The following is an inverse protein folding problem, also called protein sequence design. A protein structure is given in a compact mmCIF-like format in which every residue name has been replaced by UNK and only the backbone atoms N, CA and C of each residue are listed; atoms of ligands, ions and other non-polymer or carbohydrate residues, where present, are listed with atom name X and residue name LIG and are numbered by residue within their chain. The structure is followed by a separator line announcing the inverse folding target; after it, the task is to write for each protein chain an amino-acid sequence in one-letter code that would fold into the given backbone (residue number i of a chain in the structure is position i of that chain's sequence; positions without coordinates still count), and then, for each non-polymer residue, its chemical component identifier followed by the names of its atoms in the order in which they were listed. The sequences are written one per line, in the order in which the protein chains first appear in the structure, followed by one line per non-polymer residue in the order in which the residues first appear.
data_IF_472604372968
#
_entry.id   IF_472604372968
#
_cell.length_a   1.000
_cell.length_b   1.000
_cell.length_c   1.000
_cell.angle_alpha   90.00
_cell.angle_beta   90.00
_cell.angle_gamma   90.00
#
_symmetry.space_group_name_H-M   'P 1'
#
loop_
_entity.id
_entity.type
_entity.pdbx_description
1 polymer ?
#
# COMPACT_ATOMS: atom_id res chain seq x y z
N UNK A 1 -23.74 -5.08 24.03
CA UNK A 1 -22.04 -5.57 24.88
C UNK A 1 -22.21 -6.90 25.06
N UNK A 2 -23.13 -7.88 25.59
CA UNK A 2 -23.24 -9.36 25.33
C UNK A 2 -22.76 -10.22 24.15
N UNK A 3 -22.88 -9.96 23.03
CA UNK A 3 -22.50 -10.67 22.18
C UNK A 3 -21.11 -10.27 21.66
N UNK A 4 -20.41 -8.93 21.89
CA UNK A 4 -18.55 -8.21 22.03
C UNK A 4 -17.93 -9.31 22.68
N UNK A 5 -18.93 -9.28 23.78
CA UNK A 5 -17.84 -10.43 25.11
C UNK A 5 -17.50 -11.43 24.71
N UNK A 6 -18.62 -12.12 24.06
CA UNK A 6 -19.07 -13.64 24.06
C UNK A 6 -17.71 -13.76 22.20
N UNK A 7 -17.39 -13.13 21.50
CA UNK A 7 -17.17 -13.15 20.29
C UNK A 7 -15.56 -13.33 20.94
N UNK A 8 -15.05 -11.93 21.97
CA UNK A 8 -13.84 -11.87 22.25
C UNK A 8 -13.64 -13.09 23.20
N UNK A 9 -14.57 -13.71 23.79
CA UNK A 9 -14.18 -14.82 24.58
C UNK A 9 -13.97 -15.86 23.97
N UNK A 10 -14.68 -16.18 22.45
CA UNK A 10 -14.42 -17.49 21.90
C UNK A 10 -13.00 -17.31 21.07
N UNK A 11 -12.06 -16.83 20.76
CA UNK A 11 -10.76 -16.42 20.42
C UNK A 11 -9.52 -16.94 21.30
N UNK A 12 -10.05 -17.01 22.43
CA UNK A 12 -8.52 -17.52 23.72
C UNK A 12 -8.41 -16.64 24.73
N UNK A 13 -8.09 -16.47 25.73
CA UNK A 13 -7.26 -15.85 27.14
C UNK A 13 -7.03 -14.47 27.08
N UNK A 14 -6.56 -14.25 25.59
CA UNK A 14 -5.71 -12.78 25.26
C UNK A 14 -5.34 -12.52 23.50
N UNK A 15 -6.21 -11.04 23.65
CA UNK A 15 -6.19 -10.92 22.29
C UNK A 15 -7.06 -10.34 21.05
N UNK A 16 -7.40 -10.44 20.61
CA UNK A 16 -8.23 -10.05 19.07
C UNK A 16 -7.43 -10.59 18.13
N UNK A 17 -8.61 -12.33 17.81
CA UNK A 17 -7.69 -12.97 16.71
C UNK A 17 -7.41 -11.79 15.69
N UNK A 18 -6.00 -12.21 15.07
CA UNK A 18 -5.05 -11.89 13.57
C UNK A 18 -5.89 -12.13 12.61
N UNK A 19 -6.92 -11.08 11.72
CA UNK A 19 -7.90 -11.41 10.93
C UNK A 19 -9.58 -11.86 11.16
N UNK A 20 -9.52 -11.38 12.22
CA UNK A 20 -10.77 -11.45 12.85
C UNK A 20 -12.04 -9.98 12.22
N UNK A 21 -12.71 -10.84 11.91
CA UNK A 21 -14.29 -9.57 11.00
C UNK A 21 -14.18 -8.54 12.04
N UNK A 22 -13.30 -8.42 13.06
CA UNK A 22 -14.32 -7.10 14.23
C UNK A 22 -12.96 -6.76 14.39
N UNK A 23 -12.16 -7.41 14.33
CA UNK A 23 -10.60 -6.35 14.75
C UNK A 23 -10.14 -5.28 14.14
N UNK A 24 -10.70 -4.75 12.70
CA UNK A 24 -10.59 -3.08 12.39
C UNK A 24 -11.36 -2.00 13.26
N UNK A 25 -13.01 -2.64 12.76
CA UNK A 25 -13.32 -1.90 13.73
C UNK A 25 -13.10 -1.56 15.23
N UNK A 26 -12.48 -2.45 16.13
CA UNK A 26 -12.44 -2.07 17.58
C UNK A 26 -10.68 -1.46 17.45
N UNK A 27 -9.96 -1.90 16.41
CA UNK A 27 -8.52 -0.86 16.27
C UNK A 27 -9.24 0.52 15.97
N UNK A 28 -9.90 1.31 14.85
CA UNK A 28 -10.92 1.91 14.40
C UNK A 28 -11.15 2.39 16.04
N UNK A 29 -11.89 2.28 16.65
CA UNK A 29 -12.50 2.53 17.69
C UNK A 29 -11.81 3.13 18.94
N UNK A 30 -10.75 2.15 19.00
CA UNK A 30 -9.49 2.43 19.67
C UNK A 30 -8.57 3.66 19.42
N UNK A 31 -8.39 3.44 18.89
CA UNK A 31 -7.46 4.71 17.77
C UNK A 31 -8.06 6.08 17.67
N UNK A 32 -9.22 6.53 17.70
CA UNK A 32 -10.23 7.59 17.83
C UNK A 32 -9.73 8.99 17.79
N UNK A 33 -9.67 8.61 19.68
CA UNK A 33 -8.84 10.00 20.46
C UNK A 33 -7.20 10.22 19.75
N UNK A 34 -6.55 9.15 18.85
CA UNK A 34 -5.35 9.79 18.44
C UNK A 34 -5.96 10.85 16.82
N UNK A 35 -7.19 9.96 16.50
CA UNK A 35 -7.61 10.99 14.95
C UNK A 35 -8.33 12.33 15.73
N UNK A 36 -9.09 12.22 16.56
CA UNK A 36 -9.52 13.57 16.74
C UNK A 36 -8.45 14.96 17.31
N UNK A 37 -6.88 13.97 18.08
CA UNK A 37 -6.23 14.64 18.38
C UNK A 37 -5.30 15.01 16.45
N UNK A 38 -5.43 14.52 15.67
CA UNK A 38 -4.84 15.00 14.51
C UNK A 38 -5.33 15.76 14.13
N UNK A 39 -7.19 15.59 13.62
CA UNK A 39 -7.98 16.20 13.15
C UNK A 39 -7.63 17.73 14.18
N UNK A 40 -7.71 17.94 15.14
CA UNK A 40 -7.32 19.52 16.08
C UNK A 40 -6.58 19.86 15.38
N UNK A 41 -5.04 19.14 15.62
CA UNK A 41 -3.92 19.77 15.05
C UNK A 41 -3.97 20.43 13.64
N UNK A 42 -4.53 19.60 12.62
CA UNK A 42 -5.14 20.30 11.18
C UNK A 42 -6.15 21.42 11.54
N UNK A 43 -6.90 21.73 11.95
CA UNK A 43 -7.75 22.93 12.24
C UNK A 43 -6.92 23.72 12.68
N UNK A 44 -6.44 24.04 13.99
CA UNK A 44 -5.66 24.79 14.69
C UNK A 44 -3.99 25.57 13.90
N UNK A 45 -4.00 24.16 13.38
CA UNK A 45 -2.54 24.86 12.13
C UNK A 45 -3.28 25.29 11.04
N UNK A 46 -4.59 25.49 10.19
CA UNK A 46 -4.83 25.69 8.86
C UNK A 46 -4.90 27.23 8.60
N UNK A 47 -3.92 27.11 7.43
CA UNK A 47 -4.28 28.99 7.19
C UNK A 47 -4.93 28.86 6.12
N UNK A 48 -5.79 29.26 5.19
CA UNK A 48 -6.21 28.89 4.23
C UNK A 48 -5.68 29.90 3.10
N UNK A 49 -5.07 29.46 1.86
CA UNK A 49 -5.66 28.15 1.90
C UNK A 49 -5.12 26.61 1.88
N UNK A 50 -3.94 26.91 2.92
CA UNK A 50 -2.60 26.31 3.05
C UNK A 50 -3.13 25.24 4.29
N UNK A 51 -2.91 23.62 4.39
CA UNK A 51 -3.39 23.44 5.40
C UNK A 51 -1.63 22.83 5.58
N UNK A 52 -0.96 23.03 7.33
CA UNK A 52 0.35 22.77 7.45
C UNK A 52 0.76 20.53 7.80
N UNK A 53 -0.83 20.44 8.12
CA UNK A 53 -0.73 18.81 8.64
C UNK A 53 -1.61 18.26 7.58
N UNK A 54 -1.58 16.65 7.31
CA UNK A 54 -2.32 16.11 7.34
C UNK A 54 -2.44 14.53 7.84
N UNK A 55 -3.18 13.94 7.71
CA UNK A 55 -2.82 12.14 7.85
C UNK A 55 -3.76 11.33 7.76
N UNK A 56 -3.26 10.47 7.19
CA UNK A 56 -3.92 8.71 6.81
C UNK A 56 -3.69 7.54 7.80
N UNK A 57 -4.71 7.25 8.00
CA UNK A 57 -4.30 6.13 9.22
C UNK A 57 -5.41 4.78 8.37
N UNK A 58 -4.45 3.16 8.63
CA UNK A 58 -5.27 2.41 8.16
C UNK A 58 -4.72 1.34 9.19
N UNK A 59 -6.04 1.04 9.81
CA UNK A 59 -5.54 0.10 11.33
C UNK A 59 -4.48 1.09 12.09
N UNK A 60 -3.36 0.10 12.02
CA UNK A 60 -2.28 0.55 12.98
C UNK A 60 -1.16 1.00 12.01
N UNK A 61 -0.85 1.59 10.94
CA UNK A 61 -0.63 1.89 10.29
C UNK A 61 -0.96 3.61 10.00
N UNK A 62 0.39 4.35 10.16
CA UNK A 62 -0.70 5.75 9.98
C UNK A 62 0.61 6.39 9.58
N UNK A 63 0.50 7.28 9.06
CA UNK A 63 1.10 8.48 8.16
C UNK A 63 0.66 9.53 7.87
N UNK A 64 1.74 10.68 8.92
CA UNK A 64 1.28 11.90 9.11
C UNK A 64 2.61 12.79 8.40
N UNK A 65 1.61 13.88 7.32
CA UNK A 65 2.28 14.74 6.50
C UNK A 65 2.42 15.76 7.00
N UNK A 66 3.55 16.98 7.31
CA UNK A 66 3.92 17.88 7.87
C UNK A 66 4.56 18.78 6.52
N UNK A 67 4.50 20.21 6.96
CA UNK A 67 5.20 21.04 5.91
C UNK A 67 6.47 21.75 6.42
N UNK A 68 7.27 21.29 5.54
CA UNK A 68 8.60 21.15 5.43
C UNK A 68 9.00 22.78 5.68
N UNK A 69 8.26 23.72 5.50
CA UNK A 69 8.74 25.48 5.43
C UNK A 69 9.14 25.54 7.08
N UNK A 70 10.45 26.18 7.38
CA UNK A 70 11.65 26.65 8.07
C UNK A 70 9.99 27.08 9.44
N UNK A 71 9.17 27.60 8.91
CA UNK A 71 8.38 28.44 10.25
C UNK A 71 7.65 27.09 10.76
N UNK A 72 7.68 26.15 10.10
CA UNK A 72 6.72 24.88 10.77
C UNK A 72 7.57 23.71 11.38
N UNK A 73 9.39 24.41 11.48
CA UNK A 73 9.95 23.22 12.20
C UNK A 73 9.47 22.28 13.54
N UNK A 74 9.25 23.39 14.26
CA UNK A 74 8.33 23.13 14.94
C UNK A 74 7.13 22.20 15.51
N UNK A 75 6.72 22.03 14.81
CA UNK A 75 4.88 21.55 14.23
C UNK A 75 5.65 20.30 14.43
N UNK A 76 6.62 19.57 13.39
CA UNK A 76 6.54 17.71 13.89
C UNK A 76 7.21 17.61 14.96
N UNK A 77 7.86 18.34 15.83
CA UNK A 77 8.08 17.43 16.91
C UNK A 77 6.55 18.03 18.34
N UNK A 78 6.77 18.84 17.74
CA UNK A 78 5.15 18.99 18.32
C UNK A 78 3.47 17.92 17.97
N UNK A 79 3.54 17.52 16.92
CA UNK A 79 2.90 16.75 16.67
C UNK A 79 3.31 15.13 16.79
N UNK A 80 4.48 14.78 16.92
CA UNK A 80 5.34 13.75 17.50
C UNK A 80 5.10 13.51 18.63
N UNK A 81 4.95 14.47 19.93
CA UNK A 81 5.33 14.72 20.91
C UNK A 81 3.51 14.16 21.87
N UNK A 82 2.88 15.24 21.62
CA UNK A 82 1.49 15.04 20.89
C UNK A 82 0.68 13.05 21.31
N UNK A 83 1.28 12.62 19.70
CA UNK A 83 1.10 11.42 19.21
C UNK A 83 1.33 10.48 20.56
N UNK A 84 3.02 10.76 21.01
CA UNK A 84 3.00 9.99 22.04
C UNK A 84 2.68 9.96 23.43
N UNK A 85 1.88 10.86 23.57
CA UNK A 85 1.48 11.78 24.93
C UNK A 85 -0.33 10.76 25.06
N UNK A 86 -0.60 10.90 23.63
CA UNK A 86 -1.86 10.40 23.41
C UNK A 86 -1.95 8.59 23.63
N UNK A 87 -0.60 8.00 22.45
CA UNK A 87 -0.78 6.92 22.69
C UNK A 87 -0.43 6.19 23.77
N UNK A 88 0.02 7.10 25.07
CA UNK A 88 0.65 6.39 26.41
C UNK A 88 -0.93 6.61 26.75
N UNK A 89 -1.26 7.46 27.05
CA UNK A 89 -3.12 7.39 27.78
C UNK A 89 -3.61 5.72 26.82
N UNK A 90 -3.52 5.29 26.10
CA UNK A 90 -4.07 4.19 25.03
C UNK A 90 -3.37 3.18 25.44
N UNK A 91 -2.13 3.37 26.29
CA UNK A 91 -1.33 2.36 26.35
C UNK A 91 -0.93 1.47 25.09
N UNK A 92 -0.40 2.23 24.52
CA UNK A 92 -0.19 1.44 23.14
C UNK A 92 0.94 2.15 22.52
N UNK A 93 2.01 1.54 22.51
CA UNK A 93 3.53 1.62 21.95
C UNK A 93 3.88 1.81 21.00
N UNK A 94 4.60 2.81 19.89
CA UNK A 94 5.22 3.09 18.77
C UNK A 94 6.05 1.91 18.61
N UNK A 95 5.94 1.33 17.36
CA UNK A 95 7.03 0.70 16.69
C UNK A 95 8.52 1.23 16.46
N UNK A 96 9.12 2.37 17.48
CA UNK A 96 10.53 2.40 16.52
C UNK A 96 11.26 2.03 15.84
N UNK A 97 11.54 0.20 15.21
CA UNK A 97 12.36 -0.35 14.45
C UNK A 97 11.73 0.20 12.84
N UNK A 98 10.07 0.65 13.03
CA UNK A 98 9.09 0.73 11.86
C UNK A 98 8.59 2.10 11.88
N UNK A 99 9.02 2.95 12.50
CA UNK A 99 8.27 4.08 12.33
C UNK A 99 10.04 5.21 12.26
N UNK A 100 9.34 6.12 11.69
CA UNK A 100 10.64 7.18 11.02
C UNK A 100 10.31 8.22 10.27
N UNK A 101 11.21 8.88 10.47
CA UNK A 101 10.74 10.73 10.02
C UNK A 101 11.01 10.53 8.89
N UNK A 102 10.75 11.22 7.28
CA UNK A 102 11.21 11.10 6.50
C UNK A 102 11.14 12.48 5.84
N UNK A 103 12.19 13.43 5.73
CA UNK A 103 12.17 14.39 4.59
C UNK A 103 12.30 14.04 2.99
N UNK A 104 10.70 15.18 2.97
CA UNK A 104 10.53 14.14 1.44
C UNK A 104 11.11 15.47 0.55
N UNK A 105 11.28 16.30 0.67
CA UNK A 105 12.34 17.80 -0.22
C UNK A 105 13.57 17.32 -0.17
N UNK A 106 14.49 16.56 0.19
CA UNK A 106 15.73 16.14 0.47
C UNK A 106 15.39 14.55 -0.31
N UNK A 107 14.70 14.47 -1.31
CA UNK A 107 14.33 12.98 -1.74
C UNK A 107 14.42 11.72 -1.16
N UNK A 108 14.29 12.14 -0.12
CA UNK A 108 13.27 10.34 0.77
C UNK A 108 11.98 10.01 0.45
N UNK A 109 11.91 8.84 1.14
CA UNK A 109 10.92 7.90 0.16
C UNK A 109 10.09 7.36 1.78
N UNK A 110 8.94 7.17 1.94
CA UNK A 110 8.15 6.44 2.81
C UNK A 110 6.99 5.57 1.88
N UNK A 111 6.90 4.45 3.00
CA UNK A 111 5.85 3.28 1.97
C UNK A 111 4.43 3.21 3.24
N UNK A 112 3.07 3.16 2.51
CA UNK A 112 1.94 3.68 3.10
C UNK A 112 1.37 2.48 1.80
N UNK A 113 0.52 1.22 2.66
CA UNK A 113 -0.07 0.14 1.96
C UNK A 113 0.16 -0.41 0.67
N UNK A 114 1.41 -0.80 0.90
CA UNK A 114 2.18 -1.28 0.10
C UNK A 114 2.59 -0.44 -1.29
N UNK A 115 2.12 1.34 -1.30
CA UNK A 115 3.25 1.85 -2.38
C UNK A 115 4.25 2.40 -1.71
N UNK A 116 5.21 2.28 -2.40
CA UNK A 116 6.05 3.61 -2.23
C UNK A 116 6.04 5.41 -2.60
N UNK A 117 5.90 6.54 -1.97
CA UNK A 117 5.63 7.89 -2.00
C UNK A 117 6.96 8.28 -1.93
N UNK A 118 7.23 9.37 -3.05
CA UNK A 118 8.31 10.11 -3.12
C UNK A 118 7.81 11.52 -3.60
N UNK A 119 8.84 11.98 -3.62
CA UNK A 119 8.53 13.69 -4.90
C UNK A 119 9.38 13.66 -5.99
N UNK A 120 8.99 13.66 -7.31
CA UNK A 120 9.44 14.05 -8.39
C UNK A 120 9.25 15.23 -9.49
N UNK A 121 10.54 15.53 -9.66
CA UNK A 121 10.34 17.19 -10.90
C UNK A 121 9.76 16.44 -11.55
N UNK A 122 8.30 17.07 -12.22
CA UNK A 122 7.53 16.76 -13.35
C UNK A 122 8.42 17.07 -14.43
N UNK A 123 8.04 17.03 -15.73
CA UNK A 123 8.33 17.65 -16.74
C UNK A 123 8.14 19.10 -17.22
N UNK A 124 7.19 19.66 -16.23
CA UNK A 124 6.80 21.17 -16.00
C UNK A 124 8.13 21.98 -15.24
N UNK A 125 9.05 21.19 -14.65
CA UNK A 125 10.27 21.77 -12.89
C UNK A 125 9.03 21.49 -12.44
N UNK A 126 8.13 21.26 -11.98
CA UNK A 126 7.32 21.28 -10.89
C UNK A 126 7.53 20.58 -10.04
N UNK A 127 7.46 19.83 -8.98
CA UNK A 127 7.84 19.17 -7.62
C UNK A 127 6.11 18.70 -7.56
N UNK A 128 6.06 17.37 -8.00
CA UNK A 128 4.75 16.47 -7.78
C UNK A 128 4.92 15.29 -6.61
N UNK A 129 3.72 14.76 -5.76
CA UNK A 129 3.76 13.62 -5.75
C UNK A 129 3.88 12.14 -6.74
N UNK A 130 4.66 11.27 -6.51
CA UNK A 130 4.63 9.62 -7.11
C UNK A 130 4.86 9.06 -6.27
N UNK A 131 3.65 7.66 -6.52
CA UNK A 131 3.64 6.90 -5.50
C UNK A 131 2.96 5.52 -6.74
N UNK A 132 3.89 4.39 -6.62
CA UNK A 132 3.69 3.28 -6.68
C UNK A 132 3.77 2.13 -6.34
N UNK A 133 3.48 0.91 -7.00
CA UNK A 133 3.84 -0.32 -5.75
C UNK A 133 5.50 -0.33 -5.66
N UNK A 134 5.27 -0.31 -4.63
CA UNK A 134 6.76 -0.74 -3.53
C UNK A 134 7.42 -2.12 -4.52
N UNK A 135 8.45 -2.18 -4.73
CA UNK A 135 9.43 -3.06 -5.50
C UNK A 135 9.12 -4.90 -4.38
N UNK A 136 9.13 -4.63 -3.29
CA UNK A 136 8.71 -5.97 -2.97
C UNK A 136 7.26 -6.64 -2.95
N UNK A 137 6.53 -5.43 -2.86
CA UNK A 137 5.73 -6.02 -3.55
C UNK A 137 5.18 -6.68 -4.91
N UNK A 138 6.07 -5.80 -5.89
CA UNK A 138 6.40 -6.95 -7.08
C UNK A 138 7.39 -7.90 -7.30
N UNK A 139 8.16 -8.23 -6.51
CA UNK A 139 8.79 -8.98 -6.39
C UNK A 139 8.51 -10.01 -6.01
N UNK A 140 7.04 -10.53 -4.85
CA UNK A 140 6.52 -10.92 -4.37
C UNK A 140 5.06 -11.59 -5.44
N UNK A 141 4.65 -10.90 -6.24
CA UNK A 141 4.01 -11.17 -7.15
C UNK A 141 4.31 -11.64 -8.53
N UNK A 142 5.49 -11.75 -9.03
CA UNK A 142 6.13 -12.59 -9.66
C UNK A 142 6.78 -13.63 -9.08
N UNK A 143 6.89 -13.80 -7.73
CA UNK A 143 7.55 -14.76 -7.42
C UNK A 143 6.31 -16.39 -7.66
N UNK A 144 5.21 -15.29 -6.78
CA UNK A 144 4.15 -16.10 -7.00
C UNK A 144 3.81 -16.69 -8.42
N UNK A 145 3.22 -16.18 -9.27
CA UNK A 145 3.40 -16.47 -10.75
C UNK A 145 4.43 -17.58 -11.04
N UNK A 146 6.01 -17.38 -11.12
CA UNK A 146 6.92 -18.32 -11.39
C UNK A 146 6.38 -19.62 -10.62
N UNK A 147 6.18 -19.81 -9.41
CA UNK A 147 5.72 -20.77 -8.63
C UNK A 147 4.47 -21.70 -9.63
N UNK A 148 3.71 -21.04 -9.78
CA UNK A 148 2.10 -21.54 -10.75
C UNK A 148 3.13 -22.01 -12.10
N UNK A 149 4.11 -21.30 -12.21
CA UNK A 149 4.26 -21.90 -14.06
C UNK A 149 5.53 -22.96 -13.16
N UNK A 150 5.67 -23.19 -12.73
CA UNK A 150 6.62 -24.15 -11.83
C UNK A 150 6.10 -25.58 -12.14
N UNK A 151 4.64 -25.25 -11.13
CA UNK A 151 4.30 -26.98 -10.79
C UNK A 151 2.90 -26.75 -11.99
N UNK A 152 2.68 -26.01 -12.82
CA UNK A 152 1.69 -26.43 -14.30
C UNK A 152 2.94 -26.84 -15.07
N UNK A 153 4.07 -26.97 -15.06
CA UNK A 153 4.99 -27.11 -16.35
C UNK A 153 4.97 -28.18 -17.56
N UNK A 154 3.88 -29.00 -17.32
CA UNK A 154 3.38 -30.35 -18.21
C UNK A 154 2.04 -30.10 -18.51
N UNK A 155 0.95 -28.68 -17.94
CA UNK A 155 -0.22 -28.76 -18.38
C UNK A 155 -0.36 -27.72 -19.35
N UNK A 156 -1.03 -27.55 -20.21
CA UNK A 156 -2.06 -26.86 -21.36
C UNK A 156 -2.07 -25.27 -20.53
N UNK A 157 -1.17 -24.78 -21.42
CA UNK A 157 -0.93 -23.15 -21.41
C UNK A 157 -2.24 -22.28 -20.74
N UNK A 158 -3.32 -22.73 -21.41
CA UNK A 158 -4.54 -22.26 -21.10
C UNK A 158 -5.03 -21.96 -19.74
N UNK A 159 -4.77 -23.49 -18.84
CA UNK A 159 -4.98 -23.88 -17.56
C UNK A 159 -4.03 -22.76 -17.18
N UNK A 160 -2.66 -22.58 -16.84
CA UNK A 160 -1.87 -21.66 -15.96
C UNK A 160 -2.57 -20.16 -16.71
N UNK A 161 -2.76 -19.98 -17.30
CA UNK A 161 -3.30 -18.26 -17.79
C UNK A 161 -5.00 -18.47 -16.72
N UNK A 162 -5.39 -19.54 -16.73
CA UNK A 162 -7.14 -19.10 -15.99
C UNK A 162 -6.38 -19.21 -14.20
N UNK A 163 -5.38 -19.51 -13.95
CA UNK A 163 -4.89 -19.43 -12.24
C UNK A 163 -4.04 -18.05 -12.18
N UNK A 164 -3.44 -17.85 -13.06
CA UNK A 164 -2.30 -16.39 -13.10
C UNK A 164 -4.09 -15.28 -13.46
N UNK A 165 -4.47 -14.80 -14.12
CA UNK A 165 -5.26 -14.12 -14.51
C UNK A 165 -6.02 -13.50 -13.13
N UNK A 166 -6.82 -14.22 -12.31
CA UNK A 166 -7.31 -13.39 -11.41
C UNK A 166 -6.38 -12.66 -10.37
N UNK A 167 -5.25 -13.67 -10.25
CA UNK A 167 -3.89 -12.83 -9.14
C UNK A 167 -3.43 -11.55 -10.02
N UNK A 168 -3.28 -11.60 -10.92
CA UNK A 168 -3.18 -10.29 -12.27
C UNK A 168 -4.13 -9.44 -11.98
N UNK A 169 -5.28 -9.95 -12.15
CA UNK A 169 -6.48 -8.88 -12.12
C UNK A 169 -6.70 -8.19 -10.74
N UNK A 170 -6.37 -9.11 -9.76
CA UNK A 170 -6.84 -8.65 -8.23
C UNK A 170 -5.57 -7.25 -8.12
N UNK A 171 -4.14 -7.44 -8.11
CA UNK A 171 -3.23 -7.02 -8.30
C UNK A 171 -3.15 -5.53 -8.94
N UNK A 172 -3.40 -5.58 -10.25
CA UNK A 172 -3.73 -4.28 -11.26
C UNK A 172 -4.27 -3.49 -10.49
N UNK A 173 -5.92 -4.03 -10.26
CA UNK A 173 -7.14 -3.30 -9.95
C UNK A 173 -6.79 -2.70 -8.30
N UNK A 174 -5.85 -3.25 -7.79
CA UNK A 174 -5.27 -3.08 -6.15
C UNK A 174 -4.42 -1.32 -6.36
N UNK A 175 -3.33 -1.59 -7.72
CA UNK A 175 -1.99 -0.88 -7.53
C UNK A 175 -2.58 0.07 -8.78
N UNK A 176 -3.69 0.30 -9.31
CA UNK A 176 -4.10 1.26 -10.70
C UNK A 176 -4.22 2.48 -10.11
N UNK A 177 -4.56 2.74 -8.60
CA UNK A 177 -4.90 4.12 -8.04
C UNK A 177 -3.34 5.56 -8.43
N UNK A 178 -2.52 4.86 -8.58
CA UNK A 178 -0.87 5.48 -8.04
C UNK A 178 -0.15 5.56 -9.80
N UNK A 179 0.87 6.38 -9.88
CA UNK A 179 1.91 6.11 -10.92
C UNK A 179 2.15 5.01 -11.32
N UNK A 180 1.32 3.58 -12.06
CA UNK A 180 1.97 2.36 -11.83
C UNK A 180 2.24 1.94 -13.21
N UNK A 181 1.92 2.18 -14.15
CA UNK A 181 2.24 2.48 -15.60
C UNK A 181 3.34 1.53 -15.95
N UNK A 182 4.73 1.99 -15.52
CA UNK A 182 6.24 1.26 -15.80
C UNK A 182 5.99 -0.31 -15.32
N UNK A 183 5.27 -0.02 -14.06
CA UNK A 183 5.59 -1.23 -13.46
C UNK A 183 4.52 -2.59 -13.51
N UNK A 184 3.21 -1.73 -14.51
CA UNK A 184 2.25 -2.94 -14.92
C UNK A 184 3.31 -3.06 -16.17
N UNK A 185 3.75 -2.81 -17.23
CA UNK A 185 4.64 -2.78 -18.43
C UNK A 185 5.50 -4.14 -18.25
N UNK A 186 6.32 -3.69 -17.02
CA UNK A 186 7.16 -4.92 -16.40
C UNK A 186 6.56 -6.00 -16.15
N UNK A 187 5.35 -5.83 -15.40
CA UNK A 187 5.10 -7.16 -14.94
C UNK A 187 4.13 -7.99 -16.29
N UNK A 188 3.52 -7.02 -16.98
CA UNK A 188 3.20 -7.56 -18.41
C UNK A 188 3.99 -8.28 -19.04
N UNK A 189 5.47 -7.85 -20.01
CA UNK A 189 6.12 -8.07 -20.49
C UNK A 189 6.90 -9.66 -19.53
N UNK A 190 7.15 -9.54 -18.55
CA UNK A 190 7.31 -10.88 -17.85
C UNK A 190 6.60 -11.86 -17.85
N UNK A 191 5.61 -11.38 -18.01
CA UNK A 191 4.59 -12.77 -18.03
C UNK A 191 4.26 -13.32 -19.26
N UNK A 192 3.96 -12.71 -20.52
CA UNK A 192 4.55 -12.88 -21.59
C UNK A 192 5.77 -14.09 -21.71
N UNK A 193 6.65 -13.38 -21.74
CA UNK A 193 7.67 -14.06 -21.57
C UNK A 193 7.91 -15.33 -21.19
N UNK A 194 7.30 -15.20 -19.92
CA UNK A 194 6.83 -16.74 -19.03
C UNK A 194 6.15 -17.48 -20.05
N UNK A 195 5.08 -17.07 -20.57
CA UNK A 195 3.80 -17.67 -21.65
C UNK A 195 4.13 -18.25 -22.74
N UNK A 196 5.35 -17.35 -23.10
CA UNK A 196 5.61 -18.06 -24.39
C UNK A 196 7.04 -19.15 -24.28
N UNK A 197 7.84 -18.68 -23.25
CA UNK A 197 8.97 -19.72 -22.72
C UNK A 197 7.95 -21.40 -22.10
N UNK A 198 6.74 -21.18 -22.06
CA UNK A 198 5.74 -22.41 -21.47
C UNK A 198 5.47 -22.91 -22.71
N UNK A 199 4.75 -22.29 -23.97
CA UNK A 199 4.64 -22.60 -25.37
C UNK A 199 5.17 -23.26 -26.00
N UNK A 200 6.97 -22.42 -26.36
CA UNK A 200 7.76 -23.45 -26.67
C UNK A 200 8.24 -24.36 -25.71
N UNK A 201 8.85 -24.47 -24.16
CA UNK A 201 8.78 -25.71 -23.92
C UNK A 201 7.93 -27.10 -24.39
N UNK A 202 6.55 -26.86 -24.29
CA UNK A 202 5.71 -27.90 -24.72
C UNK A 202 6.21 -28.24 -26.20
N UNK A 203 6.76 -27.87 -26.96
CA UNK A 203 7.14 -28.04 -28.60
C UNK A 203 8.30 -28.63 -28.36
N UNK A 204 9.19 -28.78 -27.23
CA UNK A 204 10.78 -29.21 -27.61
C UNK A 204 11.52 -28.34 -27.89
N UNK A 205 11.35 -27.13 -28.30
CA UNK A 205 11.80 -25.41 -29.46
C UNK A 205 12.72 -24.94 -28.11
N UNK A 206 14.10 -24.01 -28.19
CA UNK A 206 14.98 -23.03 -28.06
C UNK A 206 14.07 -21.97 -27.88
N UNK A 207 14.28 -20.86 -27.06
CA UNK A 207 13.72 -19.65 -28.14
C UNK A 207 12.62 -19.05 -26.94
N UNK A 208 12.37 -17.90 -27.28
CA UNK A 208 10.76 -17.09 -27.11
C UNK A 208 9.43 -17.13 -28.11
N UNK A 209 9.84 -17.64 -29.37
CA UNK A 209 8.84 -17.81 -30.80
C UNK A 209 8.20 -16.41 -30.87
N UNK A 210 8.33 -15.16 -31.12
CA UNK A 210 8.10 -13.53 -30.75
C UNK A 210 7.01 -13.39 -31.96
N UNK A 211 8.06 -14.42 -33.48
CA UNK A 211 7.21 -14.39 -34.99
C UNK A 211 6.14 -15.13 -34.41
N UNK A 212 5.63 -16.34 -33.84
CA UNK A 212 5.13 -16.71 -33.91
C UNK A 212 3.59 -16.96 -32.95
N UNK A 213 4.21 -15.87 -31.76
CA UNK A 213 3.47 -15.63 -30.61
C UNK A 213 2.95 -14.46 -30.46
N UNK A 214 2.54 -13.45 -31.08
CA UNK A 214 2.92 -11.98 -31.10
C UNK A 214 2.04 -11.81 -29.98
N UNK A 215 2.46 -10.60 -29.42
CA UNK A 215 1.10 -9.49 -28.41
C UNK A 215 -0.02 -9.74 -28.67
N UNK A 216 -0.40 -9.98 -29.58
CA UNK A 216 -1.78 -9.53 -30.21
C UNK A 216 -2.43 -10.79 -30.06
N UNK A 217 -1.69 -12.22 -30.55
CA UNK A 217 -2.36 -13.68 -30.46
C UNK A 217 -2.53 -13.51 -29.31
N UNK A 218 -1.34 -13.83 -27.89
CA UNK A 218 -1.13 -14.14 -26.58
C UNK A 218 -2.54 -13.23 -26.18
N UNK A 219 -3.01 -12.13 -25.97
CA UNK A 219 -4.09 -11.43 -25.89
C UNK A 219 -5.41 -11.65 -26.41
N UNK A 220 -5.48 -12.15 -27.05
CA UNK A 220 -6.83 -12.90 -28.17
C UNK A 220 -6.69 -13.93 -27.91
N UNK A 221 -6.06 -15.08 -28.41
CA UNK A 221 -6.21 -16.45 -28.06
C UNK A 221 -5.98 -16.85 -27.11
N UNK A 222 -5.69 -15.92 -25.81
CA UNK A 222 -5.37 -16.82 -24.64
C UNK A 222 -6.26 -16.07 -24.03
N UNK A 223 -6.37 -14.83 -23.90
CA UNK A 223 -7.35 -14.15 -22.98
C UNK A 223 -6.38 -13.56 -21.73
N UNK A 224 -4.81 -13.48 -22.06
CA UNK A 224 -3.85 -13.44 -21.23
C UNK A 224 -3.46 -11.76 -20.95
N UNK A 225 -3.76 -11.64 -19.73
CA UNK A 225 -3.65 -10.07 -19.00
C UNK A 225 -4.97 -9.62 -19.51
N UNK A 226 -6.09 -10.00 -19.05
CA UNK A 226 -7.31 -8.88 -19.26
C UNK A 226 -7.04 -7.66 -17.97
N UNK A 227 -6.98 -6.79 -18.69
CA UNK A 227 -6.46 -5.14 -17.71
C UNK A 227 -5.07 -4.89 -18.18
N UNK A 228 -5.21 -4.72 -18.82
CA UNK A 228 -3.56 -4.02 -19.28
C UNK A 228 -4.64 -3.01 -20.58
N UNK A 229 -5.34 -2.38 -20.07
CA UNK A 229 -6.27 -1.00 -20.25
C UNK A 229 -4.77 -0.23 -21.10
N UNK A 230 -5.12 0.17 -22.21
CA UNK A 230 -4.19 1.07 -23.07
C UNK A 230 -4.06 2.72 -21.52
N UNK A 231 -3.08 3.25 -21.16
CA UNK A 231 -3.10 4.32 -20.48
C UNK A 231 -4.05 5.17 -20.67
N UNK A 232 -5.68 4.81 -20.07
CA UNK A 232 -6.32 5.89 -20.30
C UNK A 232 -6.14 7.24 -19.76
N UNK A 233 -6.58 8.62 -20.11
CA UNK A 233 -5.91 9.64 -19.89
C UNK A 233 -5.93 9.77 -18.63
N UNK A 234 -4.41 10.50 -18.11
CA UNK A 234 -3.77 10.16 -16.85
C UNK A 234 -5.33 11.45 -15.59
N UNK A 235 -5.95 10.94 -14.67
CA UNK A 235 -6.48 11.05 -13.95
C UNK A 235 -6.48 12.50 -13.88
N UNK A 236 -7.35 13.78 -14.35
CA UNK A 236 -7.51 15.47 -13.79
C UNK A 236 -6.48 15.62 -12.85
N UNK A 237 -5.53 16.39 -12.72
CA UNK A 237 -4.70 16.83 -11.85
C UNK A 237 -5.49 17.76 -11.01
N UNK A 238 -5.83 16.85 -9.94
CA UNK A 238 -5.68 18.03 -8.36
C UNK A 238 -4.93 18.64 -8.25
N UNK A 239 -5.21 20.06 -8.02
CA UNK A 239 -4.01 20.84 -7.92
C UNK A 239 -3.24 20.35 -6.68
N UNK A 240 -2.42 19.60 -6.63
CA UNK A 240 -1.27 19.42 -5.72
C UNK A 240 -0.52 20.30 -5.23
N UNK A 241 -1.05 21.19 -4.18
CA UNK A 241 0.02 22.33 -3.86
C UNK A 241 0.94 22.06 -3.79
N UNK A 242 2.54 22.76 -3.90
CA UNK A 242 3.39 22.58 -3.75
C UNK A 242 3.62 22.22 -2.11
N UNK A 243 3.34 20.93 -2.08
CA UNK A 243 4.17 20.51 -0.34
C UNK A 243 5.16 20.13 -0.28
N UNK A 244 5.58 20.95 0.00
CA UNK A 244 7.33 20.68 1.05
C UNK A 244 6.96 20.06 2.20
N UNK A 245 7.09 18.62 2.25
CA UNK A 245 6.13 17.92 3.36
C UNK A 245 7.25 16.94 3.90
N UNK A 246 7.51 17.26 5.66
CA UNK A 246 8.39 16.26 6.29
C UNK A 246 7.00 14.95 6.42
N UNK A 247 7.60 13.63 6.00
CA UNK A 247 6.36 12.93 6.76
C UNK A 247 6.98 11.63 8.37
N UNK A 248 6.09 11.74 9.09
CA UNK A 248 6.31 10.51 9.88
C UNK A 248 5.28 9.40 9.46
N UNK A 249 6.49 8.45 8.96
CA UNK A 249 5.66 7.14 9.01
C UNK A 249 5.85 6.82 10.48
N UNK A 250 4.67 6.14 10.96
CA UNK A 250 4.83 5.72 12.41
C UNK A 250 3.32 3.78 12.20
N UNK A 251 4.43 3.09 12.93
CA UNK A 251 3.66 1.99 12.97
C UNK A 251 3.19 1.57 14.83
N UNK A 252 2.72 1.58 15.01
CA UNK A 252 1.91 0.49 15.92
C UNK A 252 2.05 -0.39 16.32
N UNK A 253 3.07 -0.82 17.73
CA UNK A 253 3.09 -2.02 17.74
C UNK A 253 1.63 -2.47 18.49
N UNK A 254 1.28 -3.80 17.83
CA UNK A 254 0.55 -4.72 18.76
C UNK A 254 0.74 -4.55 19.75
N UNK A 255 0.48 -4.27 21.23
CA UNK A 255 0.21 -4.39 22.74
C UNK A 255 -1.00 -5.32 22.31
N UNK A 256 -1.22 -6.26 24.39
CA UNK A 256 -2.18 -7.08 23.75
C UNK A 256 -3.17 -6.88 24.22
N UNK A 257 -4.06 -5.41 22.99
CA UNK A 257 -4.78 -4.93 23.31
C UNK A 257 -6.23 -5.46 24.38
N UNK A 258 -6.14 -6.34 24.86
CA UNK A 258 -7.64 -7.10 25.24
C UNK A 258 -7.69 -7.26 26.69
N UNK A 259 -6.56 -7.16 27.93
CA UNK A 259 -6.30 -6.71 29.04
C UNK A 259 -7.25 -5.81 29.61
N UNK A 260 -7.30 -4.60 28.80
CA UNK A 260 -8.07 -3.56 29.68
C UNK A 260 -9.62 -3.06 29.27
N UNK A 261 -9.68 -3.57 28.42
CA UNK A 261 -11.63 -4.06 27.94
C UNK A 261 -12.24 -5.08 29.18
N UNK A 262 -11.79 -5.88 29.69
CA UNK A 262 -11.79 -6.81 31.23
C UNK A 262 -12.31 -6.05 32.29
N UNK A 263 -11.97 -4.65 32.29
CA UNK A 263 -11.36 -3.73 34.08
C UNK A 263 -12.55 -2.85 33.82
N UNK A 264 -13.18 -2.36 32.09
CA UNK A 264 -13.59 -1.20 32.26
C UNK A 264 -15.21 -1.57 33.23
N UNK A 265 -15.34 -0.69 33.76
CA UNK A 265 -17.45 -0.76 34.35
C UNK A 265 -18.06 -0.95 33.53
#
# INVERSE_FOLDING_TARGET
MRLLKMILKATGKKGVPQGGVISPVLSNLYLNEVDRMLEKAIQTTRREPYTHVQYARFADDMVILIDSHPRCDWLAKAVERRLREELAKLRVEINEEKSKIVDLANGGSFTFLGFEYRRILGRNKKWRPYYAPRLKKRMALLAKLKEIFRQNISQPVERVIEQINPILRGWVNYFAVGDSSECFSFVRDWVERKVRGHLMRARERTGLGWKRWSRQWLYVALACCPGAREPGPAPPNRRASEVRSKTLEINLRRPGWVEDWRRAP
#
